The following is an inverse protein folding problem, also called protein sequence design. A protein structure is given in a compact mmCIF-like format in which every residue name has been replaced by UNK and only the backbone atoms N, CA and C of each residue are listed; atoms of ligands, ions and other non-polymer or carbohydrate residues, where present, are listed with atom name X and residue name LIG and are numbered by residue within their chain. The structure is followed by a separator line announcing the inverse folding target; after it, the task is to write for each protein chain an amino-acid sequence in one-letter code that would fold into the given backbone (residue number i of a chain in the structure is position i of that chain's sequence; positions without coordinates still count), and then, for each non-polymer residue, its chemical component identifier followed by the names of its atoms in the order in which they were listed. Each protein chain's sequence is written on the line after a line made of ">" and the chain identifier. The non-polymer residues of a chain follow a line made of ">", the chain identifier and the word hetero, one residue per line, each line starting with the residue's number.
data_IF_726378740980
#
_entry.id   IF_726378740980
#
_cell.length_a   1.000
_cell.length_b   1.000
_cell.length_c   1.000
_cell.angle_alpha   90.00
_cell.angle_beta   90.00
_cell.angle_gamma   90.00
#
_symmetry.space_group_name_H-M   'P 1'
#
loop_
_entity.id
_entity.type
_entity.pdbx_description
1 polymer ?
#
# COMPACT_ATOMS: atom_id res chain seq x y z
N UNK A 1 -17.63 -8.58 -1.78
CA UNK A 1 -16.06 -8.00 -1.83
C UNK A 1 -15.80 -7.94 -2.87
N UNK A 2 -14.99 -7.15 -3.56
CA UNK A 2 -15.02 -6.53 -4.87
C UNK A 2 -14.60 -7.29 -6.00
N UNK A 3 -14.46 -8.41 -6.31
CA UNK A 3 -13.54 -9.86 -7.15
C UNK A 3 -12.19 -9.24 -7.96
N UNK A 4 -11.71 -7.93 -6.72
CA UNK A 4 -10.04 -7.53 -7.54
C UNK A 4 -9.17 -8.49 -7.43
N UNK A 5 -8.44 -7.93 -8.58
CA UNK A 5 -6.78 -8.82 -8.02
C UNK A 5 -6.45 -8.42 -7.12
N UNK A 6 -5.46 -8.79 -6.32
CA UNK A 6 -4.81 -7.85 -5.08
C UNK A 6 -3.21 -8.03 -5.84
N UNK A 7 -2.50 -7.23 -5.63
CA UNK A 7 -0.94 -7.32 -6.04
C UNK A 7 -0.12 -6.33 -4.64
N UNK A 8 0.48 -7.10 -4.15
CA UNK A 8 1.31 -7.28 -2.72
C UNK A 8 2.23 -6.35 -3.29
N UNK A 9 2.70 -5.11 -2.87
CA UNK A 9 4.11 -4.48 -3.28
C UNK A 9 4.30 -4.08 -1.63
N UNK A 10 4.12 -4.43 -0.45
CA UNK A 10 5.08 -4.03 1.25
C UNK A 10 6.34 -4.38 0.52
N UNK A 11 7.20 -3.68 1.15
CA UNK A 11 8.37 -3.82 1.85
C UNK A 11 8.92 -4.87 2.19
N UNK A 12 7.99 -5.18 2.97
CA UNK A 12 8.38 -6.68 3.59
C UNK A 12 8.31 -7.78 2.93
N UNK A 13 7.31 -8.07 1.86
CA UNK A 13 7.49 -9.00 0.54
C UNK A 13 8.20 -8.80 -0.28
N UNK A 14 8.89 -7.53 -0.49
CA UNK A 14 10.13 -7.31 -1.56
C UNK A 14 11.85 -7.33 -0.47
N UNK A 15 11.59 -8.08 0.24
CA UNK A 15 13.11 -8.42 0.70
C UNK A 15 13.69 -9.33 0.08
N UNK A 16 14.74 -8.94 -0.55
CA UNK A 16 15.62 -10.27 -1.54
C UNK A 16 15.19 -10.25 -2.28
N UNK A 17 13.94 -10.32 -2.99
CA UNK A 17 13.47 -9.99 -4.08
C UNK A 17 13.64 -9.21 -5.22
N UNK A 18 13.89 -9.62 -6.36
CA UNK A 18 14.08 -8.19 -7.38
C UNK A 18 15.42 -7.55 -7.49
N UNK A 19 17.08 -7.96 -6.96
CA UNK A 19 17.36 -7.16 -6.07
C UNK A 19 18.50 -6.29 -7.95
N UNK A 20 18.57 -5.32 -7.29
CA UNK A 20 19.00 -4.23 -8.27
C UNK A 20 18.10 -3.33 -9.05
N UNK A 21 18.72 -2.47 -9.43
CA UNK A 21 17.75 -1.59 -10.89
C UNK A 21 17.12 -1.85 -11.69
N UNK A 22 17.39 -3.09 -12.51
CA UNK A 22 17.06 -3.78 -13.09
C UNK A 22 15.46 -4.43 -12.86
N UNK A 23 16.13 -5.32 -11.71
CA UNK A 23 15.17 -6.39 -11.25
C UNK A 23 14.24 -5.50 -11.28
N UNK A 24 14.07 -4.44 -9.95
CA UNK A 24 13.19 -3.41 -9.67
C UNK A 24 11.87 -2.91 -10.47
N UNK A 25 13.12 -2.14 -12.11
CA UNK A 25 12.04 -2.00 -13.00
C UNK A 25 11.15 -3.09 -13.66
N UNK A 26 11.90 -4.49 -13.59
CA UNK A 26 10.89 -5.63 -14.43
C UNK A 26 10.03 -5.83 -13.33
N UNK A 27 9.89 -5.60 -11.84
CA UNK A 27 9.01 -6.14 -10.86
C UNK A 27 7.74 -4.84 -11.63
N UNK A 28 7.63 -3.64 -11.38
CA UNK A 28 7.43 -2.60 -11.60
C UNK A 28 6.29 -3.05 -12.75
N UNK A 29 7.03 -3.00 -13.73
CA UNK A 29 6.63 -3.44 -15.07
C UNK A 29 5.38 -4.50 -15.90
N UNK A 30 6.23 -5.60 -14.57
CA UNK A 30 5.28 -6.32 -14.66
C UNK A 30 3.92 -6.61 -13.88
N UNK A 31 3.88 -5.98 -12.90
CA UNK A 31 3.26 -5.50 -11.68
C UNK A 31 1.93 -4.79 -12.91
N UNK A 32 2.49 -3.59 -13.32
CA UNK A 32 1.36 -2.72 -13.76
C UNK A 32 0.88 -3.31 -15.23
N UNK A 33 1.43 -4.57 -15.91
CA UNK A 33 1.20 -4.51 -17.51
C UNK A 33 0.46 -5.66 -16.80
N UNK A 34 0.37 -6.29 -15.70
CA UNK A 34 -0.75 -7.10 -15.26
C UNK A 34 -2.22 -6.89 -14.89
N UNK A 35 -1.31 -6.09 -13.95
CA UNK A 35 -2.62 -5.31 -13.33
C UNK A 35 -3.68 -4.63 -14.75
N UNK A 36 -3.12 -4.39 -15.56
CA UNK A 36 -3.95 -3.40 -16.84
C UNK A 36 -4.85 -4.22 -17.71
N UNK A 37 -4.14 -5.94 -17.82
CA UNK A 37 -4.67 -6.71 -18.01
C UNK A 37 -5.62 -7.52 -17.49
N UNK A 38 -5.81 -7.79 -16.06
CA UNK A 38 -6.56 -8.32 -14.96
C UNK A 38 -7.35 -7.14 -14.14
N UNK A 39 -8.11 -6.26 -14.88
CA UNK A 39 -8.94 -5.27 -14.66
C UNK A 39 -10.35 -6.32 -13.97
N UNK A 40 -10.68 -5.59 -12.51
CA UNK A 40 -10.36 -4.73 -11.64
C UNK A 40 -9.20 -5.66 -10.91
N UNK A 41 -8.37 -4.41 -10.45
CA UNK A 41 -6.95 -4.85 -10.03
C UNK A 41 -6.50 -3.43 -9.04
N UNK A 42 -6.32 -3.89 -7.15
CA UNK A 42 -5.50 -3.24 -6.25
C UNK A 42 -4.33 -3.63 -6.39
N UNK A 43 -3.54 -2.46 -6.16
CA UNK A 43 -2.17 -2.62 -5.65
C UNK A 43 -2.19 -1.99 -4.49
N UNK A 44 -1.62 -2.61 -3.31
CA UNK A 44 -1.44 -2.45 -1.93
C UNK A 44 0.09 -2.71 -1.65
N UNK A 45 0.08 -1.32 -1.09
CA UNK A 45 1.39 -0.89 0.04
C UNK A 45 1.07 -1.06 1.39
N UNK A 46 1.46 -2.22 1.91
CA UNK A 46 1.74 -2.11 3.65
C UNK A 46 2.76 -1.63 3.94
N UNK A 47 2.85 -1.45 4.86
CA UNK A 47 3.68 -0.19 5.57
C UNK A 47 4.64 1.06 4.61
N UNK A 48 3.58 2.06 4.03
CA UNK A 48 3.84 2.76 2.85
C UNK A 48 4.88 4.09 3.33
N UNK A 49 5.10 4.17 4.72
CA UNK A 49 6.35 5.22 5.44
C UNK A 49 7.50 4.20 5.28
N UNK A 50 7.44 3.07 5.70
CA UNK A 50 9.01 3.12 4.99
C UNK A 50 9.53 3.21 3.59
N UNK A 51 8.17 3.18 3.18
CA UNK A 51 8.87 3.68 0.63
C UNK A 51 9.09 4.54 0.73
N UNK A 52 8.56 5.68 1.91
CA UNK A 52 8.74 6.97 1.80
C UNK A 52 9.44 7.38 2.98
N UNK A 53 10.60 6.76 3.90
CA UNK A 53 11.08 7.59 4.98
C UNK A 53 12.14 8.70 4.69
N UNK A 54 11.90 9.83 5.91
CA UNK A 54 12.96 10.80 5.66
C UNK A 54 13.94 10.21 6.51
N UNK A 55 14.64 9.32 7.35
CA UNK A 55 15.65 9.19 7.36
C UNK A 55 15.21 7.38 7.97
N UNK A 56 16.21 6.47 6.96
CA UNK A 56 16.00 5.32 7.44
C UNK A 56 16.89 4.69 8.81
N UNK A 57 16.14 3.93 9.64
CA UNK A 57 16.64 3.45 10.74
C UNK A 57 17.87 2.29 10.26
N UNK A 58 18.67 2.00 10.70
CA UNK A 58 20.19 1.34 10.55
C UNK A 58 19.85 -0.01 10.13
N UNK A 59 18.47 -0.86 11.31
CA UNK A 59 17.76 -2.07 11.42
C UNK A 59 17.63 -2.16 9.76
N UNK A 60 16.52 -1.50 9.08
CA UNK A 60 15.99 -1.58 7.95
C UNK A 60 16.85 -1.47 6.91
N UNK A 61 17.96 -0.45 6.91
CA UNK A 61 18.66 0.01 5.96
C UNK A 61 19.25 -1.63 4.95
N UNK A 62 18.91 -2.82 5.28
CA UNK A 62 19.20 -3.73 4.68
C UNK A 62 18.18 -4.44 3.69
N UNK A 63 16.86 -4.30 4.10
CA UNK A 63 15.74 -4.34 3.45
C UNK A 63 15.61 -3.23 2.01
N UNK A 64 16.77 -2.32 2.33
CA UNK A 64 16.34 -0.99 0.96
C UNK A 64 14.80 -0.32 1.05
N UNK A 65 14.80 0.41 2.37
CA UNK A 65 12.93 0.20 1.87
C UNK A 65 12.53 1.75 1.16
N UNK A 66 13.23 2.18 0.65
CA UNK A 66 13.41 3.43 -0.36
C UNK A 66 13.24 2.95 -1.95
N UNK A 67 13.53 1.79 -2.13
CA UNK A 67 13.45 1.18 -3.41
C UNK A 67 12.67 1.88 -4.62
N UNK A 68 11.35 1.86 -3.97
CA UNK A 68 10.15 2.35 -5.05
C UNK A 68 9.31 3.58 -5.05
N UNK A 69 10.51 4.33 -4.38
CA UNK A 69 10.17 6.09 -3.76
C UNK A 69 9.94 6.66 -5.55
N UNK A 70 10.74 6.16 -6.12
CA UNK A 70 11.47 6.90 -7.59
C UNK A 70 10.72 6.49 -8.95
N UNK A 71 10.68 4.90 -8.57
CA UNK A 71 9.79 4.58 -9.39
C UNK A 71 8.05 4.06 -9.72
N UNK A 72 7.58 4.25 -8.27
CA UNK A 72 6.06 4.23 -8.71
C UNK A 72 5.71 5.52 -8.82
N UNK A 73 5.90 6.96 -8.68
CA UNK A 73 5.05 7.86 -9.06
C UNK A 73 5.20 7.69 -10.52
N UNK A 74 6.34 7.40 -11.20
CA UNK A 74 6.54 7.14 -12.65
C UNK A 74 5.44 6.19 -13.04
N UNK A 75 5.10 5.18 -12.28
CA UNK A 75 4.13 4.08 -12.94
C UNK A 75 3.03 4.76 -12.33
N UNK A 76 2.39 5.46 -11.52
CA UNK A 76 1.45 5.66 -11.32
C UNK A 76 0.80 6.51 -12.56
N UNK A 77 1.73 7.55 -12.96
CA UNK A 77 1.52 8.58 -14.00
C UNK A 77 1.07 7.95 -15.47
N UNK A 78 1.48 6.55 -15.84
CA UNK A 78 0.74 5.85 -16.65
C UNK A 78 -0.64 5.02 -16.81
N UNK A 79 -0.92 5.61 -15.10
CA UNK A 79 -2.31 4.42 -15.42
C UNK A 79 -3.41 5.64 -15.89
N UNK A 80 -4.18 4.97 -16.63
CA UNK A 80 -5.39 5.83 -17.11
C UNK A 80 -6.57 5.31 -15.89
N UNK A 81 -7.61 6.44 -15.91
CA UNK A 81 -8.85 5.87 -14.80
C UNK A 81 -9.76 4.80 -16.22
N UNK A 82 -9.56 4.07 -17.20
CA UNK A 82 -9.60 2.79 -17.98
C UNK A 82 -9.46 1.88 -17.72
N UNK A 83 -8.23 1.60 -16.72
CA UNK A 83 -7.25 0.73 -16.53
C UNK A 83 -8.02 0.40 -15.13
N UNK A 84 -8.67 0.72 -14.44
CA UNK A 84 -9.58 0.50 -13.27
C UNK A 84 -8.33 -0.37 -12.68
N UNK A 85 -7.22 0.39 -11.99
CA UNK A 85 -6.29 0.13 -10.87
C UNK A 85 -6.30 1.30 -9.59
N UNK A 86 -6.38 0.59 -8.64
CA UNK A 86 -6.18 1.20 -7.33
C UNK A 86 -5.37 0.88 -6.88
N UNK A 87 -4.66 1.62 -6.06
CA UNK A 87 -3.51 2.09 -5.61
C UNK A 87 -4.05 2.03 -3.68
N UNK A 88 -3.86 1.37 -3.01
CA UNK A 88 -3.54 1.43 -1.55
C UNK A 88 -2.62 1.36 -0.71
N UNK A 89 -2.45 2.46 -0.15
CA UNK A 89 -1.28 2.16 0.93
C UNK A 89 -2.02 2.59 2.06
N UNK A 90 -1.27 1.23 3.61
CA UNK A 90 -2.02 1.61 4.80
C UNK A 90 -0.51 2.20 5.34
N UNK A 91 -0.54 2.85 6.39
CA UNK A 91 0.65 3.16 7.20
C UNK A 91 0.02 3.30 8.78
N UNK A 92 0.89 3.10 10.10
CA UNK A 92 0.63 3.18 11.35
C UNK A 92 1.32 4.39 11.90
N UNK A 93 2.47 4.68 10.94
CA UNK A 93 3.38 5.92 11.41
C UNK A 93 3.78 6.88 10.22
N UNK A 94 2.43 7.71 9.66
CA UNK A 94 3.03 8.16 8.34
C UNK A 94 3.47 9.67 8.88
N UNK A 95 4.23 9.95 10.28
CA UNK A 95 4.96 11.02 10.41
C UNK A 95 6.52 10.91 10.13
N UNK A 96 6.93 9.72 9.98
CA UNK A 96 8.07 9.18 9.79
C UNK A 96 8.13 9.00 7.99
N UNK A 97 7.26 9.17 7.61
CA UNK A 97 7.01 9.20 6.00
C UNK A 97 7.80 10.82 5.72
N UNK A 98 8.54 11.20 4.42
CA UNK A 98 8.15 12.58 3.88
C UNK A 98 6.95 12.48 3.40
N UNK A 99 6.28 13.75 4.27
CA UNK A 99 5.14 14.11 3.62
C UNK A 99 5.21 14.93 2.41
N UNK A 100 5.77 15.52 1.91
CA UNK A 100 5.93 15.91 0.26
C UNK A 100 5.76 15.02 -0.66
N UNK A 101 6.42 13.70 -0.40
CA UNK A 101 6.77 12.60 -1.24
C UNK A 101 5.22 11.77 -1.23
N UNK A 102 5.27 11.74 -0.16
CA UNK A 102 4.05 10.39 0.28
C UNK A 102 2.55 10.88 -0.49
N UNK A 103 2.64 12.50 -0.31
CA UNK A 103 1.05 13.67 -0.58
C UNK A 103 1.21 13.17 -2.19
N UNK A 104 2.02 13.37 -2.73
CA UNK A 104 2.02 13.33 -4.18
C UNK A 104 2.12 12.02 -4.56
N UNK A 105 2.33 10.72 -4.09
CA UNK A 105 1.95 9.42 -4.71
C UNK A 105 0.69 8.88 -4.18
N UNK A 106 0.02 9.40 -3.28
CA UNK A 106 -1.42 9.00 -2.91
C UNK A 106 -2.37 10.61 -2.89
N UNK A 107 -3.46 10.02 -3.84
CA UNK A 107 -4.40 11.39 -4.08
C UNK A 107 -5.61 11.68 -2.59
N UNK A 108 -5.75 10.54 -1.81
CA UNK A 108 -6.68 10.18 -1.23
C UNK A 108 -5.81 10.13 0.00
N UNK A 109 -6.00 10.67 1.05
CA UNK A 109 -5.74 10.14 2.66
C UNK A 109 -6.48 9.97 3.51
N UNK A 110 -6.99 9.07 4.13
CA UNK A 110 -7.95 8.73 5.01
C UNK A 110 -7.17 8.29 6.43
N UNK A 111 -7.67 9.52 7.00
CA UNK A 111 -7.51 9.40 8.58
C UNK A 111 -8.05 8.13 9.28
N UNK A 112 -8.07 6.93 9.77
CA UNK A 112 -8.94 6.40 10.27
C UNK A 112 -8.42 6.86 12.44
N UNK A 113 -9.76 7.16 12.41
CA UNK A 113 -9.90 7.95 13.81
C UNK A 113 -10.09 6.50 14.60
N UNK A 114 -9.85 6.44 16.14
CA UNK A 114 -9.93 5.68 17.27
C UNK A 114 -11.84 5.29 17.10
N UNK A 115 -12.15 4.45 16.88
CA UNK A 115 -13.71 4.23 17.34
C UNK A 115 -14.75 4.25 18.38
N UNK A 116 -15.24 5.60 18.30
CA UNK A 116 -16.04 6.34 18.71
C UNK A 116 -16.93 5.26 20.15
N UNK A 117 -17.84 5.32 20.81
CA UNK A 117 -18.62 4.91 21.42
C UNK A 117 -19.46 3.99 20.64
N UNK A 118 -20.30 4.43 19.93
CA UNK A 118 -21.21 4.11 19.13
C UNK A 118 -20.76 3.11 17.92
N UNK A 119 -19.92 3.31 17.82
CA UNK A 119 -18.64 2.20 16.88
C UNK A 119 -18.37 1.26 17.34
N UNK A 120 -18.08 1.17 18.69
CA UNK A 120 -17.52 0.19 19.43
C UNK A 120 -18.78 -0.80 20.24
N UNK A 121 -19.79 -0.08 20.08
CA UNK A 121 -21.04 -0.71 20.64
C UNK A 121 -21.64 -1.37 19.60
N UNK A 122 -21.95 -1.30 18.28
CA UNK A 122 -21.97 -1.31 17.15
C UNK A 122 -20.92 -3.10 16.86
N UNK A 123 -19.88 -2.71 16.62
CA UNK A 123 -18.68 -3.68 17.17
C UNK A 123 -19.15 -4.93 17.52
N UNK A 124 -19.35 -4.67 19.12
CA UNK A 124 -19.71 -5.29 20.48
C UNK A 124 -21.12 -6.31 19.71
N UNK A 125 -21.88 -5.56 19.47
CA UNK A 125 -23.14 -6.47 19.10
C UNK A 125 -23.22 -7.11 18.16
N UNK A 126 -21.96 -7.12 16.72
CA UNK A 126 -21.83 -7.78 16.11
C UNK A 126 -21.47 -8.69 16.37
N UNK A 127 -20.07 -8.83 16.89
CA UNK A 127 -19.28 -9.55 17.36
C UNK A 127 -20.11 -10.64 18.31
N UNK A 128 -20.89 -10.59 19.24
CA UNK A 128 -21.66 -11.14 20.75
C UNK A 128 -22.42 -12.42 19.52
N UNK A 129 -23.41 -11.46 18.48
CA UNK A 129 -24.19 -11.93 17.88
C UNK A 129 -23.53 -13.27 16.61
N UNK A 130 -22.32 -12.90 15.86
CA UNK A 130 -21.23 -13.82 15.47
C UNK A 130 -20.92 -15.06 16.44
N UNK A 131 -20.80 -15.13 17.70
CA UNK A 131 -20.12 -16.09 18.19
C UNK A 131 -21.07 -16.67 19.19
N UNK A 132 -22.83 -16.58 18.59
CA UNK A 132 -24.01 -16.94 19.41
C UNK A 132 -24.19 -16.32 20.80
N UNK A 133 -23.57 -15.70 21.31
CA UNK A 133 -24.26 -14.49 22.48
C UNK A 133 -25.57 -13.45 22.02
N UNK A 134 -26.55 -13.90 23.21
CA UNK A 134 -28.12 -13.00 22.39
C UNK A 134 -27.59 -12.09 23.24
#
# INVERSE_FOLDING_TARGET
>A
ETGANLFDLSPDNLVGKYPGKAGLSMLMHMVFKVARLMQPSVVWIGNAEKTFYKKVPKEEKQADPKRLKRDLPKALKLLKPEDRVLLIGTSDKPYAADVKTLCKAYERILLLPRPDYASRYVTWQRLIKKHGGT
#
